data_IF_794156784717
#
_entry.id   IF_794156784717
#
_cell.length_a   1.000
_cell.length_b   1.000
_cell.length_c   1.000
_cell.angle_alpha   90.00
_cell.angle_beta   90.00
_cell.angle_gamma   90.00
#
_symmetry.space_group_name_H-M   'P 1'
#
loop_
_entity.id
_entity.type
_entity.pdbx_description
1 polymer ?
#
# COMPACT_ATOMS: atom_id res chain seq x y z
N UNK A 1 13.12 -16.45 -5.28
CA UNK A 1 13.64 -15.12 -5.69
C UNK A 1 12.20 -14.60 -7.03
N UNK A 2 11.26 -13.67 -6.61
CA UNK A 2 10.65 -12.81 -7.15
C UNK A 2 11.18 -11.81 -8.12
N UNK A 3 11.05 -11.69 -9.41
CA UNK A 3 11.74 -11.03 -10.29
C UNK A 3 10.45 -10.00 -10.53
N UNK A 4 10.71 -8.68 -11.25
CA UNK A 4 10.18 -7.43 -11.75
C UNK A 4 8.70 -8.26 -12.43
N UNK A 5 9.28 -8.48 -13.17
CA UNK A 5 7.96 -9.09 -14.17
C UNK A 5 7.54 -9.84 -13.78
N UNK A 6 7.99 -11.63 -12.69
CA UNK A 6 7.45 -11.86 -12.30
C UNK A 6 5.95 -11.75 -11.46
N UNK A 7 6.36 -10.64 -10.55
CA UNK A 7 5.44 -9.51 -9.61
C UNK A 7 4.50 -8.35 -10.87
N UNK A 8 4.85 -8.49 -11.54
CA UNK A 8 3.98 -7.57 -12.45
C UNK A 8 2.93 -8.67 -13.26
N UNK A 9 3.51 -9.85 -13.82
CA UNK A 9 2.21 -10.99 -14.47
C UNK A 9 0.97 -11.21 -12.77
N UNK A 10 2.16 -11.58 -11.76
CA UNK A 10 1.26 -12.16 -10.94
C UNK A 10 0.31 -11.28 -10.85
N UNK A 11 0.33 -9.93 -10.27
CA UNK A 11 -0.59 -8.93 -10.18
C UNK A 11 -2.01 -8.46 -10.78
N UNK A 12 -0.80 -8.44 -12.63
CA UNK A 12 -1.90 -7.91 -13.91
C UNK A 12 -2.97 -7.64 -13.87
N UNK A 13 -3.50 -9.11 -13.72
CA UNK A 13 -4.99 -9.03 -14.15
C UNK A 13 -6.10 -9.01 -12.78
N UNK A 14 -5.36 -8.83 -11.37
CA UNK A 14 -6.38 -9.17 -10.42
C UNK A 14 -6.11 -7.31 -10.15
N UNK A 15 -5.24 -6.34 -10.29
CA UNK A 15 -5.22 -5.51 -9.68
C UNK A 15 -5.52 -4.12 -10.26
N UNK A 16 -6.05 -3.22 -9.71
CA UNK A 16 -6.83 -1.87 -10.40
C UNK A 16 -5.82 -0.63 -10.61
N UNK A 17 -4.81 -0.79 -11.05
CA UNK A 17 -3.51 -0.05 -10.85
C UNK A 17 -3.45 0.52 -12.68
N UNK A 18 -3.13 1.66 -12.86
CA UNK A 18 -2.96 2.22 -14.40
C UNK A 18 -1.83 1.79 -14.73
N UNK A 19 -1.73 1.39 -15.98
CA UNK A 19 -0.35 1.23 -16.54
C UNK A 19 0.87 1.31 -16.45
N UNK A 20 1.17 2.94 -16.28
CA UNK A 20 2.12 3.82 -16.13
C UNK A 20 2.63 3.61 -14.94
N UNK A 21 1.74 3.05 -13.42
CA UNK A 21 2.16 2.60 -12.10
C UNK A 21 2.36 1.63 -11.98
N UNK A 22 2.41 0.28 -12.61
CA UNK A 22 2.73 -0.70 -12.72
C UNK A 22 4.23 -1.13 -12.52
N UNK A 23 5.17 -0.65 -13.33
CA UNK A 23 6.13 -0.48 -13.43
C UNK A 23 6.94 -0.20 -11.80
N UNK A 24 6.59 1.15 -11.45
CA UNK A 24 6.69 1.49 -9.70
C UNK A 24 6.13 0.66 -8.75
N UNK A 25 5.02 0.40 -8.68
CA UNK A 25 4.52 -0.92 -7.95
C UNK A 25 5.41 -2.43 -7.72
N UNK A 26 5.75 -2.83 -9.13
CA UNK A 26 6.17 -4.48 -9.33
C UNK A 26 7.95 -3.59 -8.49
N UNK A 27 8.34 -2.60 -8.88
CA UNK A 27 9.70 -1.70 -8.42
C UNK A 27 9.55 -2.04 -6.75
N UNK A 28 8.45 -1.01 -6.04
CA UNK A 28 8.49 -1.10 -4.79
C UNK A 28 8.23 -2.51 -3.92
N UNK A 29 7.59 -3.29 -4.67
CA UNK A 29 7.11 -4.76 -3.61
C UNK A 29 8.66 -5.53 -4.14
N UNK A 30 9.33 -5.09 -5.28
CA UNK A 30 10.46 -6.41 -4.94
C UNK A 30 11.63 -5.61 -3.61
N UNK A 31 11.37 -4.63 -3.12
CA UNK A 31 12.53 -4.33 -2.11
C UNK A 31 11.59 -5.20 -0.35
N UNK A 32 10.37 -5.60 -0.98
CA UNK A 32 9.78 -6.36 0.27
C UNK A 32 10.66 -7.70 0.67
N UNK A 33 10.51 -8.27 1.46
CA UNK A 33 10.87 -9.87 1.94
C UNK A 33 10.11 -10.84 1.23
N UNK A 34 10.93 -11.86 0.79
CA UNK A 34 10.24 -12.98 -0.66
C UNK A 34 8.62 -13.22 0.17
N UNK A 35 8.73 -13.68 1.58
CA UNK A 35 7.32 -13.95 1.98
C UNK A 35 6.35 -12.68 2.19
N UNK A 36 6.51 -11.84 2.05
CA UNK A 36 5.62 -10.50 1.69
C UNK A 36 5.49 -10.52 0.72
N UNK A 37 6.02 -10.72 -0.25
CA UNK A 37 5.66 -11.05 -1.38
C UNK A 37 4.74 -11.73 -2.15
N UNK A 38 4.82 -12.76 -1.48
CA UNK A 38 3.93 -14.13 -1.66
C UNK A 38 2.40 -13.77 -1.13
N UNK A 39 2.40 -13.29 0.25
CA UNK A 39 1.23 -12.76 1.24
C UNK A 39 0.79 -11.63 0.21
N UNK A 40 1.36 -11.29 -0.60
CA UNK A 40 0.49 -10.13 -1.41
C UNK A 40 0.02 -10.39 -2.42
N UNK A 41 0.69 -11.19 -3.51
CA UNK A 41 0.57 -12.07 -4.22
C UNK A 41 -0.89 -12.89 -4.39
N UNK A 42 -1.04 -13.70 -2.85
CA UNK A 42 -2.11 -14.62 -2.78
C UNK A 42 -3.32 -13.54 -2.31
N UNK A 43 -2.95 -12.85 -1.30
CA UNK A 43 -3.85 -12.10 -0.56
C UNK A 43 -4.75 -10.66 -0.39
N UNK A 44 -3.67 -10.03 -1.39
CA UNK A 44 -3.89 -8.43 -1.80
C UNK A 44 -4.19 -8.20 -2.96
N UNK A 45 -5.37 -7.21 -3.25
CA UNK A 45 -5.63 -6.50 -4.39
C UNK A 45 -5.18 -5.31 -4.44
N UNK A 46 -4.22 -4.31 -4.96
CA UNK A 46 -3.91 -2.84 -5.29
C UNK A 46 -5.18 -2.52 -6.04
N UNK A 47 -5.30 -0.85 -5.90
CA UNK A 47 -6.64 0.09 -6.39
C UNK A 47 -6.03 1.10 -6.36
N UNK A 48 -5.52 1.61 -7.37
CA UNK A 48 -5.24 3.11 -7.22
C UNK A 48 -6.33 4.36 -7.61
N UNK A 49 -6.73 5.09 -6.85
CA UNK A 49 -7.65 6.11 -6.93
C UNK A 49 -7.24 7.52 -7.62
N UNK A 50 -8.14 8.06 -8.61
CA UNK A 50 -8.25 9.28 -9.01
C UNK A 50 -8.42 10.11 -7.89
N UNK A 51 -8.10 11.77 -7.81
CA UNK A 51 -8.92 12.52 -6.76
C UNK A 51 -10.57 12.65 -6.85
N UNK A 52 -11.04 12.23 -8.12
CA UNK A 52 -12.54 12.31 -8.96
C UNK A 52 -13.53 11.79 -8.08
N UNK A 53 -12.83 9.97 -7.82
CA UNK A 53 -13.78 9.25 -7.58
C UNK A 53 -14.38 9.55 -6.65
N UNK A 54 -15.67 9.52 -6.77
CA UNK A 54 -17.11 9.44 -5.96
C UNK A 54 -17.39 8.56 -5.34
N UNK A 55 -16.32 6.89 -5.33
CA UNK A 55 -16.78 6.23 -5.18
C UNK A 55 -16.03 4.93 -5.69
N UNK A 56 -15.62 3.66 -5.20
CA UNK A 56 -15.17 2.70 -6.39
C UNK A 56 -16.71 1.57 -5.21
N UNK A 57 -17.08 0.67 -6.77
CA UNK A 57 -17.75 -0.03 -6.36
C UNK A 57 -16.98 -1.36 -6.92
N UNK A 58 -16.98 -1.81 -5.78
CA UNK A 58 -16.26 -3.63 -5.70
C UNK A 58 -17.47 -4.92 -5.35
N UNK A 59 -18.20 -5.30 -6.61
CA UNK A 59 -19.02 -6.35 -6.46
C UNK A 59 -17.99 -7.63 -5.85
N UNK A 60 -19.10 -8.33 -4.72
CA UNK A 60 -18.24 -9.59 -4.42
C UNK A 60 -18.48 -10.39 -4.93
N UNK A 61 -19.37 -10.33 -6.17
CA UNK A 61 -19.11 -11.32 -7.15
C UNK A 61 -17.94 -11.22 -8.10
N UNK A 62 -17.00 -10.60 -8.14
CA UNK A 62 -16.08 -9.85 -8.67
C UNK A 62 -14.72 -11.41 -8.72
N UNK A 63 -15.11 -12.18 -9.31
CA UNK A 63 -13.60 -13.81 -8.89
C UNK A 63 -12.37 -13.14 -8.07
N UNK A 64 -12.05 -11.95 -9.29
CA UNK A 64 -10.59 -11.71 -8.43
C UNK A 64 -10.63 -11.17 -6.91
N UNK A 65 -11.32 -10.97 -6.24
CA UNK A 65 -11.65 -10.59 -4.58
C UNK A 65 -12.42 -11.87 -3.79
N UNK A 66 -12.39 -12.48 -4.84
CA UNK A 66 -13.09 -14.10 -4.23
C UNK A 66 -11.98 -14.94 -3.34
N UNK A 67 -10.83 -14.71 -4.31
CA UNK A 67 -9.37 -15.55 -3.17
C UNK A 67 -8.39 -14.43 -2.48
N UNK A 68 -8.84 -13.33 -2.57
CA UNK A 68 -8.28 -12.29 -1.97
C UNK A 68 -8.70 -11.69 -0.79
N UNK A 69 -8.05 -11.27 0.25
CA UNK A 69 -8.09 -10.85 1.58
C UNK A 69 -8.15 -9.25 1.93
N UNK A 70 -7.42 -8.77 1.07
CA UNK A 70 -7.27 -7.45 1.57
C UNK A 70 -7.39 -6.18 0.45
N UNK A 71 -7.42 -5.00 0.15
CA UNK A 71 -7.57 -4.27 -0.52
C UNK A 71 -6.97 -3.07 -0.11
N UNK A 72 -5.46 -2.93 -1.10
CA UNK A 72 -4.69 -1.76 -1.11
C UNK A 72 -5.25 -0.59 -1.17
N UNK A 73 -5.43 0.62 -0.87
CA UNK A 73 -5.67 1.97 -1.50
C UNK A 73 -4.44 2.97 -1.72
N UNK A 74 -4.13 3.27 -3.09
CA UNK A 74 -3.13 3.84 -2.93
C UNK A 74 -3.73 5.23 -4.20
N UNK A 75 -3.13 6.32 -3.67
CA UNK A 75 -3.74 7.62 -4.35
C UNK A 75 -2.69 7.99 -5.59
N UNK A 76 -3.22 8.19 -6.87
CA UNK A 76 -3.01 8.56 -7.87
C UNK A 76 -1.76 8.94 -8.05
N UNK A 77 -1.77 10.24 -7.37
CA UNK A 77 -0.38 11.34 -6.95
C UNK A 77 0.31 10.47 -6.77
N UNK A 78 0.56 9.39 -5.74
CA UNK A 78 1.81 8.39 -5.29
C UNK A 78 2.44 8.72 -6.58
N UNK A 79 2.32 7.66 -7.74
CA UNK A 79 3.28 7.60 -8.50
C UNK A 79 3.83 8.86 -9.55
N UNK A 80 3.65 9.84 -9.16
CA UNK A 80 4.34 10.60 -9.10
C UNK A 80 5.73 11.41 -8.42
N UNK A 81 5.63 11.22 -7.48
CA UNK A 81 6.80 11.23 -6.21
C UNK A 81 7.79 9.76 -6.63
N UNK A 82 8.67 10.41 -5.69
CA UNK A 82 10.24 9.90 -6.19
C UNK A 82 10.32 8.33 -5.90
N UNK A 83 11.13 7.54 -6.35
CA UNK A 83 11.51 5.71 -5.77
C UNK A 83 10.86 5.31 -4.63
N UNK A 84 11.62 6.48 -3.25
CA UNK A 84 12.19 5.44 -2.05
C UNK A 84 10.55 6.52 -1.31
N UNK A 85 9.96 7.39 -1.88
CA UNK A 85 8.31 7.71 -1.58
C UNK A 85 7.39 6.79 -1.95
N UNK A 86 7.55 6.37 -3.03
CA UNK A 86 6.20 5.05 -3.72
C UNK A 86 7.05 3.87 -2.98
N UNK A 87 8.00 3.38 -2.60
CA UNK A 87 8.40 2.03 -1.75
C UNK A 87 7.86 2.46 -1.00
N UNK A 88 8.21 3.31 0.29
CA UNK A 88 7.68 3.43 1.40
C UNK A 88 6.07 3.39 1.72
N UNK A 89 5.41 4.08 1.05
CA UNK A 89 4.19 4.39 1.41
C UNK A 89 3.43 2.71 0.62
N UNK A 90 3.99 2.10 -0.12
CA UNK A 90 3.67 0.63 -0.76
C UNK A 90 3.88 -0.59 0.67
N UNK A 91 4.54 -0.30 0.91
CA UNK A 91 5.04 -0.89 1.85
C UNK A 91 4.58 -0.99 3.07
N UNK A 92 4.51 0.44 3.35
CA UNK A 92 3.39 0.46 4.69
C UNK A 92 2.14 0.28 4.36
N UNK A 93 1.30 0.22 3.26
CA UNK A 93 0.17 0.04 3.03
C UNK A 93 -0.04 -1.72 3.07
N UNK A 94 1.29 -2.18 3.02
CA UNK A 94 1.41 -3.57 2.51
C UNK A 94 1.56 -3.95 4.13
N UNK A 95 2.11 -3.38 4.95
CA UNK A 95 2.27 -3.70 6.23
C UNK A 95 0.85 -3.63 6.91
N UNK A 96 -0.11 -2.98 6.74
CA UNK A 96 -1.39 -2.50 7.49
C UNK A 96 -2.15 -3.85 7.53
N UNK A 97 -2.16 -4.75 5.77
CA UNK A 97 -2.73 -5.28 5.57
C UNK A 97 -1.94 -7.14 6.08
N UNK A 98 -0.54 -6.78 6.12
CA UNK A 98 0.21 -8.31 6.64
C UNK A 98 -0.03 -8.09 7.68
N UNK A 99 -0.01 -7.17 8.57
CA UNK A 99 -0.46 -6.88 10.21
C UNK A 99 -1.69 -7.34 10.94
N UNK A 100 -2.85 -6.97 9.69
CA UNK A 100 -4.36 -7.33 9.92
C UNK A 100 -4.93 -5.82 10.95
N UNK A 101 -4.11 -4.96 10.80
CA UNK A 101 -5.07 -3.62 10.95
C UNK A 101 -6.06 -3.67 9.12
N UNK A 102 -7.43 -3.74 10.61
CA UNK A 102 -8.36 -3.90 10.00
C UNK A 102 -8.70 -1.97 9.35
N UNK A 103 -9.65 -1.55 8.55
CA UNK A 103 -10.27 -0.71 8.17
C UNK A 103 -10.74 0.11 9.27
N UNK A 104 -10.46 1.56 9.76
CA UNK A 104 -10.59 2.06 10.47
C UNK A 104 -12.29 2.33 10.64
N UNK A 105 -12.78 1.76 10.78
CA UNK A 105 -14.36 1.32 11.13
C UNK A 105 -14.77 2.43 11.42
N UNK A 106 -16.08 2.88 11.04
CA UNK A 106 -16.64 4.62 11.31
C UNK A 106 -16.25 4.72 13.09
N UNK A 107 -16.72 3.63 13.94
CA UNK A 107 -17.03 3.28 15.27
C UNK A 107 -15.56 3.11 16.12
N UNK A 108 -13.85 2.79 15.25
CA UNK A 108 -12.80 2.51 15.47
C UNK A 108 -12.41 3.85 15.90
N UNK A 109 -13.24 4.89 16.63
CA UNK A 109 -12.57 6.26 16.83
C UNK A 109 -12.00 6.21 18.05
N UNK A 110 -11.16 5.36 18.37
CA UNK A 110 -9.86 5.79 19.39
C UNK A 110 -8.11 6.08 19.25
N UNK A 111 -8.44 6.89 18.81
CA UNK A 111 -7.01 7.89 18.09
C UNK A 111 -5.96 7.15 18.86
N UNK A 112 -5.41 6.67 20.01
CA UNK A 112 -4.37 5.82 20.45
C UNK A 112 -4.32 4.49 19.90
N UNK A 113 -5.43 4.22 19.30
CA UNK A 113 -5.10 2.23 18.93
C UNK A 113 -4.54 2.88 17.13
N UNK A 114 -4.96 3.88 16.43
CA UNK A 114 -5.05 4.15 15.18
C UNK A 114 -3.27 4.73 15.09
N UNK A 115 -3.16 5.69 15.89
CA UNK A 115 -1.67 6.18 16.12
C UNK A 115 -0.76 4.89 16.38
N UNK A 116 -1.14 3.73 17.14
CA UNK A 116 -0.22 2.55 17.45
C UNK A 116 -0.29 1.43 16.00
N UNK A 117 -1.21 1.33 14.99
CA UNK A 117 -1.50 0.88 14.45
C UNK A 117 -0.75 1.38 12.97
N UNK A 118 -0.81 2.91 12.87
CA UNK A 118 0.26 4.06 11.98
C UNK A 118 1.49 3.07 12.27
N UNK A 119 2.34 3.87 13.24
CA UNK A 119 3.54 3.44 13.99
C UNK A 119 4.05 2.11 13.76
N UNK A 120 2.93 1.48 13.66
CA UNK A 120 3.74 -0.36 13.88
C UNK A 120 3.79 -0.44 11.93
N UNK A 121 2.98 -0.06 11.61
CA UNK A 121 2.76 -0.30 9.57
C UNK A 121 4.76 0.47 9.51
N UNK A 122 4.63 1.82 10.20
CA UNK A 122 5.71 2.60 9.73
C UNK A 122 7.16 1.94 10.25
N UNK A 123 6.80 1.29 11.44
CA UNK A 123 8.31 0.52 12.14
C UNK A 123 8.44 -0.83 10.81
N UNK A 124 7.29 -1.46 10.46
CA UNK A 124 7.38 -2.74 9.64
C UNK A 124 8.00 -2.46 8.14
N UNK A 125 7.43 -1.53 7.72
CA UNK A 125 8.20 -0.74 6.32
C UNK A 125 9.52 -0.15 6.42
N UNK A 126 9.91 0.33 7.27
CA UNK A 126 11.64 0.52 7.35
C UNK A 126 11.87 -0.55 7.52
N UNK A 127 11.70 -1.54 8.73
CA UNK A 127 12.11 -2.55 8.96
C UNK A 127 12.75 -3.69 7.75
N UNK A 128 11.88 -3.59 6.37
CA UNK A 128 11.80 -4.30 5.12
C UNK A 128 12.81 -3.34 4.32
N UNK A 129 12.75 -2.43 4.24
CA UNK A 129 13.40 -1.31 3.61
C UNK A 129 14.88 -0.88 3.69
N UNK A 130 15.13 -1.02 4.85
CA UNK A 130 16.63 -0.93 5.45
C UNK A 130 17.73 -1.34 4.76
N UNK A 131 17.21 -2.64 4.21
CA UNK A 131 18.78 -2.97 3.61
C UNK A 131 18.77 -2.64 2.37
N UNK A 132 18.24 -1.36 1.80
CA UNK A 132 17.64 -1.65 0.53
C UNK A 132 17.99 0.25 0.55
N UNK A 133 17.63 1.40 1.53
CA UNK A 133 17.80 2.50 1.07
C UNK A 133 18.71 3.03 2.20
N UNK A 134 19.66 4.17 1.90
CA UNK A 134 20.01 4.78 3.14
C UNK A 134 19.50 6.13 3.41
N UNK A 135 19.69 6.42 4.63
CA UNK A 135 18.92 7.61 4.95
C UNK A 135 17.45 7.76 5.86
N UNK A 136 17.30 8.65 6.47
CA UNK A 136 15.60 8.57 7.24
C UNK A 136 14.90 8.66 6.21
N UNK A 137 13.40 7.66 6.63
CA UNK A 137 12.18 8.06 6.39
C UNK A 137 11.27 8.91 6.74
N UNK A 138 11.20 9.66 7.84
CA UNK A 138 11.16 10.44 8.41
C UNK A 138 10.09 11.59 7.82
N UNK A 139 10.65 11.69 6.60
CA UNK A 139 9.69 12.85 5.76
C UNK A 139 8.62 12.31 5.02
N UNK A 140 8.46 10.69 4.81
CA UNK A 140 7.10 9.97 4.16
C UNK A 140 6.44 9.35 5.41
N UNK A 141 6.91 9.28 6.66
CA UNK A 141 5.93 9.10 7.88
C UNK A 141 5.49 9.86 7.85
N UNK A 142 5.33 10.98 7.86
CA UNK A 142 4.60 11.99 8.08
C UNK A 142 3.82 12.65 7.01
N UNK A 143 4.23 12.29 5.33
CA UNK A 143 3.03 12.44 4.28
C UNK A 143 1.75 11.44 4.83
N UNK A 144 2.12 10.15 5.13
CA UNK A 144 0.93 8.89 5.50
C UNK A 144 -0.01 9.25 6.49
N UNK A 145 0.24 10.07 7.39
CA UNK A 145 -0.21 10.81 8.03
C UNK A 145 -1.02 11.71 8.15
N UNK A 146 -0.89 12.32 7.16
CA UNK A 146 -1.53 13.61 6.16
C UNK A 146 -2.33 13.06 5.12
N UNK A 147 -2.43 12.03 4.62
CA UNK A 147 -3.27 11.11 3.43
C UNK A 147 -4.34 10.78 4.33
N UNK A 148 -4.50 10.83 5.80
CA UNK A 148 -5.56 9.91 6.49
C UNK A 148 -6.26 11.64 6.71
N UNK A 149 -5.38 12.43 7.23
CA UNK A 149 -6.22 13.44 7.56
C UNK A 149 -6.32 14.43 6.54
N UNK A 150 -7.23 14.49 5.96
CA UNK A 150 -8.26 15.71 4.74
C UNK A 150 -7.94 17.01 5.87
N UNK A 151 -7.00 17.59 5.82
CA UNK A 151 -6.43 19.21 6.62
C UNK A 151 -6.79 19.30 4.86
N UNK A 152 -7.27 20.59 4.22
CA UNK A 152 -6.76 21.83 3.51
C UNK A 152 -5.98 22.33 4.07
N UNK A 153 -4.74 22.77 3.28
CA UNK A 153 -3.88 23.87 3.71
C UNK A 153 -4.72 25.07 3.21
N UNK A 154 -5.07 25.82 4.13
CA UNK A 154 -5.73 27.02 3.52
C UNK A 154 -4.33 27.89 3.40
#
# INVERSE_FOLDING_TARGET
MHTLEKIDYELGDTDFIPEYARVPLSTALSYLPEKVIDFVIEKCVFVSLEKDYRGIHLSLSDFRLKSKQNIILLSNVLWFENKKAITFVVAHEVAHAYLRHGFVSINDTNPAVNIKRERSADKQAIQWLQPHFTGSFKRYVYKSWQLQSGKKSN
#
